data_IF_824500060057
#
_entry.id   IF_824500060057
#
_cell.length_a   1.000
_cell.length_b   1.000
_cell.length_c   1.000
_cell.angle_alpha   90.00
_cell.angle_beta   90.00
_cell.angle_gamma   90.00
#
_symmetry.space_group_name_H-M   'P 1'
#
loop_
_entity.id
_entity.type
_entity.pdbx_description
1 polymer ?
#
# COMPACT_ATOMS: atom_id res chain seq x y z
N UNK A 1 -29.50 20.17 2.69
CA UNK A 1 -30.31 21.01 3.29
C UNK A 1 -30.52 21.09 5.06
N UNK A 2 -31.26 20.09 5.31
CA UNK A 2 -31.77 19.93 6.85
C UNK A 2 -30.01 19.49 7.94
N UNK A 3 -29.06 19.20 6.94
CA UNK A 3 -28.32 18.97 8.31
C UNK A 3 -27.40 20.46 8.24
N UNK A 4 -27.50 21.26 7.78
CA UNK A 4 -26.99 22.86 7.80
C UNK A 4 -28.18 23.37 8.83
N UNK A 5 -29.41 22.65 8.93
CA UNK A 5 -29.91 23.58 10.48
C UNK A 5 -29.93 23.02 11.27
N UNK A 6 -28.90 21.92 11.52
CA UNK A 6 -28.52 21.59 12.81
C UNK A 6 -27.52 22.11 13.66
N UNK A 7 -28.39 22.85 15.07
CA UNK A 7 -27.63 23.87 15.85
C UNK A 7 -26.72 23.04 16.41
N UNK A 8 -25.30 23.06 16.91
CA UNK A 8 -24.49 22.15 17.85
C UNK A 8 -24.15 23.05 19.13
N UNK A 9 -24.30 23.28 19.65
CA UNK A 9 -23.77 24.63 20.41
C UNK A 9 -22.65 23.91 21.27
N UNK A 10 -20.99 24.25 21.37
CA UNK A 10 -19.85 23.88 22.08
C UNK A 10 -19.63 25.04 23.01
N UNK A 11 -18.97 24.44 24.10
CA UNK A 11 -17.87 25.10 25.11
C UNK A 11 -16.77 24.50 24.81
N UNK A 12 -15.81 25.87 24.79
CA UNK A 12 -14.45 25.83 24.52
C UNK A 12 -13.39 25.88 26.34
N UNK A 13 -14.51 26.44 27.13
CA UNK A 13 -14.12 26.78 28.55
C UNK A 13 -13.30 26.04 29.43
N UNK A 14 -13.44 24.60 29.58
CA UNK A 14 -12.85 23.96 30.05
C UNK A 14 -11.85 22.86 29.05
N UNK A 15 -11.26 23.25 27.76
CA UNK A 15 -10.66 22.69 26.84
C UNK A 15 -9.08 22.93 27.28
N UNK A 16 -7.95 22.53 26.87
CA UNK A 16 -7.36 23.10 26.70
C UNK A 16 -6.99 23.40 24.95
N UNK A 17 -5.86 24.64 25.02
CA UNK A 17 -5.67 25.08 23.63
C UNK A 17 -5.27 23.74 22.87
N UNK A 18 -5.78 23.82 21.41
CA UNK A 18 -6.19 22.57 20.32
C UNK A 18 -4.62 22.56 20.07
N UNK A 19 -3.68 20.77 20.00
CA UNK A 19 -2.72 20.54 19.14
C UNK A 19 -2.97 20.45 17.90
N UNK A 20 -1.91 21.71 17.28
CA UNK A 20 -2.32 21.11 15.52
C UNK A 20 -1.27 20.92 15.01
N UNK A 21 0.34 21.29 15.30
CA UNK A 21 1.69 20.83 15.03
C UNK A 21 2.26 19.73 15.96
N UNK A 22 3.72 19.55 14.92
CA UNK A 22 4.18 18.08 15.39
C UNK A 22 4.79 19.39 16.65
N UNK A 23 5.35 20.31 17.00
CA UNK A 23 5.96 20.89 18.10
C UNK A 23 5.44 20.49 19.23
N UNK A 24 3.85 21.36 18.85
CA UNK A 24 2.53 21.59 20.04
C UNK A 24 2.81 19.90 20.41
N UNK A 25 2.72 19.23 19.90
CA UNK A 25 2.65 17.66 20.25
C UNK A 25 3.88 17.13 20.93
N UNK A 26 4.83 17.04 20.51
CA UNK A 26 6.70 17.52 20.87
C UNK A 26 6.67 18.28 22.57
N UNK A 27 6.24 19.31 22.57
CA UNK A 27 6.27 20.06 24.22
C UNK A 27 5.33 19.77 24.88
N UNK A 28 4.00 19.06 24.63
CA UNK A 28 3.08 18.72 25.45
C UNK A 28 3.07 17.28 25.31
N UNK A 29 4.31 16.14 24.93
CA UNK A 29 4.57 15.41 25.09
C UNK A 29 3.26 13.95 24.55
N UNK A 30 2.60 14.42 23.67
CA UNK A 30 1.00 13.73 23.10
C UNK A 30 1.66 12.83 21.98
N UNK A 31 1.43 11.81 21.95
CA UNK A 31 2.00 10.64 20.95
C UNK A 31 1.07 9.86 21.06
N UNK A 32 1.09 8.47 20.46
CA UNK A 32 0.71 7.15 19.96
C UNK A 32 2.09 6.04 20.47
N UNK A 33 1.52 5.61 21.11
CA UNK A 33 2.37 4.08 21.35
C UNK A 33 2.44 3.47 20.06
N UNK A 34 3.86 3.28 19.50
CA UNK A 34 4.69 2.24 18.68
C UNK A 34 4.89 1.22 19.20
N UNK A 35 3.80 0.28 19.33
CA UNK A 35 4.04 -1.64 19.66
C UNK A 35 5.49 -2.20 19.42
N UNK A 36 6.40 -2.60 20.26
CA UNK A 36 7.77 -3.14 20.61
C UNK A 36 8.38 -3.77 19.23
N UNK A 37 7.23 -4.69 18.73
CA UNK A 37 7.66 -5.12 17.46
C UNK A 37 7.50 -5.01 16.12
N UNK A 38 7.11 -3.55 16.15
CA UNK A 38 6.87 -2.91 14.94
C UNK A 38 8.02 -1.48 15.05
N UNK A 39 9.04 -1.51 16.19
CA UNK A 39 10.08 -0.56 16.52
C UNK A 39 11.12 -0.97 15.76
N UNK A 40 12.24 -0.29 14.69
CA UNK A 40 12.77 -0.33 13.95
C UNK A 40 14.16 -0.39 15.02
N UNK A 41 15.28 -1.26 14.27
CA UNK A 41 16.60 -1.00 15.78
C UNK A 41 17.49 -0.25 15.22
N UNK A 42 18.28 0.46 15.71
CA UNK A 42 19.48 1.29 15.57
C UNK A 42 20.86 0.69 14.84
N UNK A 43 21.42 1.38 14.01
CA UNK A 43 22.65 0.44 13.52
C UNK A 43 23.93 1.11 14.21
N UNK A 44 24.73 0.44 14.76
CA UNK A 44 26.54 0.89 14.93
C UNK A 44 26.23 2.03 16.16
N UNK A 45 27.17 2.49 16.72
CA UNK A 45 27.14 3.52 17.86
C UNK A 45 27.48 5.24 17.02
N UNK A 46 27.17 5.69 16.89
CA UNK A 46 26.47 6.87 16.25
C UNK A 46 27.77 7.95 16.73
N UNK A 47 27.88 7.89 18.00
CA UNK A 47 28.31 8.41 18.31
C UNK A 47 30.06 8.57 17.90
N UNK A 48 30.64 7.43 17.88
CA UNK A 48 31.56 6.65 17.26
C UNK A 48 31.62 7.31 15.79
N UNK A 49 30.87 6.76 14.68
CA UNK A 49 30.78 7.26 13.73
C UNK A 49 31.00 8.73 13.02
N UNK A 50 29.93 9.46 13.99
CA UNK A 50 30.24 11.00 14.15
C UNK A 50 31.52 11.15 14.58
N UNK A 51 32.02 10.50 15.24
CA UNK A 51 33.94 10.81 15.37
C UNK A 51 34.76 10.67 14.34
N UNK A 52 34.55 9.88 13.74
CA UNK A 52 35.10 8.98 12.49
C UNK A 52 34.77 10.35 11.34
N UNK A 53 33.85 11.06 11.36
CA UNK A 53 33.54 11.96 10.59
C UNK A 53 34.65 13.04 10.07
N UNK A 54 34.85 13.51 8.77
CA UNK A 54 35.41 14.24 8.47
C UNK A 54 34.87 15.71 8.03
N UNK A 55 33.73 15.65 8.18
CA UNK A 55 32.59 16.65 7.80
C UNK A 55 31.31 16.34 8.31
N UNK A 56 30.67 17.32 8.89
CA UNK A 56 29.42 17.06 9.32
C UNK A 56 28.30 18.13 9.33
N UNK A 57 26.81 17.49 9.00
CA UNK A 57 25.93 18.77 9.14
C UNK A 57 24.95 18.13 10.05
N UNK A 58 24.89 19.42 10.63
CA UNK A 58 24.15 19.16 12.47
C UNK A 58 23.04 19.73 12.12
N UNK A 59 21.87 19.19 12.48
CA UNK A 59 20.59 19.62 13.20
C UNK A 59 19.91 20.10 11.66
N UNK A 60 19.84 19.63 10.86
CA UNK A 60 19.32 20.05 9.29
C UNK A 60 17.88 19.61 8.94
N UNK A 61 17.00 20.21 8.44
CA UNK A 61 15.77 20.11 8.62
C UNK A 61 15.22 19.74 7.67
N UNK A 62 14.34 19.23 6.96
CA UNK A 62 13.62 18.49 6.32
C UNK A 62 11.81 18.24 6.84
N UNK A 63 10.75 18.81 6.27
CA UNK A 63 9.78 19.00 5.97
C UNK A 63 8.96 18.16 4.99
N UNK A 64 8.05 17.39 5.30
CA UNK A 64 6.97 17.18 4.16
C UNK A 64 5.10 17.40 4.65
N UNK A 65 4.80 17.89 3.41
CA UNK A 65 3.09 18.20 3.68
C UNK A 65 2.34 17.20 3.38
N UNK A 66 0.84 16.82 3.74
CA UNK A 66 0.18 16.31 3.22
C UNK A 66 -0.10 16.25 1.83
N UNK A 67 -0.98 15.01 1.77
CA UNK A 67 -1.25 14.57 0.60
C UNK A 67 -2.63 14.10 0.20
N UNK A 68 -3.63 14.94 -0.46
CA UNK A 68 -4.89 14.26 -0.19
C UNK A 68 -4.97 13.12 -1.42
N UNK A 69 -6.23 12.18 -1.28
CA UNK A 69 -6.05 11.19 -2.46
C UNK A 69 -6.43 11.22 -3.39
N UNK A 70 -7.87 11.93 -4.01
CA UNK A 70 -8.08 12.47 -4.57
C UNK A 70 -8.81 11.33 -5.50
N UNK A 71 -8.98 10.11 -5.11
CA UNK A 71 -9.55 9.19 -5.82
C UNK A 71 -10.95 9.73 -6.72
N UNK A 72 -11.58 9.08 -7.98
CA UNK A 72 -12.46 10.22 -8.55
C UNK A 72 -13.72 9.46 -7.87
N UNK A 73 -13.63 8.72 -7.20
CA UNK A 73 -15.06 8.47 -6.27
C UNK A 73 -14.82 8.58 -5.23
N UNK A 74 -15.69 9.52 -4.44
CA UNK A 74 -15.61 9.61 -3.27
C UNK A 74 -16.24 8.63 -2.26
N UNK A 75 -15.92 9.00 -0.54
CA UNK A 75 -16.39 7.64 -0.37
C UNK A 75 -18.02 7.33 -0.42
N UNK A 76 -18.79 6.20 -0.11
CA UNK A 76 -19.91 6.00 -0.90
C UNK A 76 -20.55 4.42 -0.28
N UNK A 77 -21.20 4.15 0.67
CA UNK A 77 -22.02 3.70 1.04
C UNK A 77 -23.72 3.28 0.96
N UNK A 78 -23.91 1.57 0.65
CA UNK A 78 -25.47 1.51 0.37
C UNK A 78 -25.99 0.35 1.30
N UNK A 79 -26.65 0.77 2.26
CA UNK A 79 -27.03 -0.08 3.56
C UNK A 79 -28.77 -0.65 3.48
N UNK A 80 -28.95 -2.02 3.39
CA UNK A 80 -30.20 -2.11 2.86
C UNK A 80 -30.33 -3.39 4.10
N UNK A 81 -31.45 -2.82 4.99
CA UNK A 81 -31.56 -4.10 6.10
C UNK A 81 -32.88 -5.39 5.37
N UNK A 82 -32.82 -6.23 5.68
CA UNK A 82 -32.91 -7.44 5.50
C UNK A 82 -33.49 -8.08 6.64
N UNK A 83 -34.61 -9.76 6.17
CA UNK A 83 -34.98 -9.79 7.55
C UNK A 83 -34.69 -10.61 8.67
N UNK A 84 -34.79 -11.05 9.88
CA UNK A 84 -33.70 -11.26 10.61
C UNK A 84 -32.81 -10.82 11.48
N UNK A 85 -32.77 -8.95 11.10
CA UNK A 85 -32.21 -8.11 11.42
C UNK A 85 -30.81 -8.56 10.92
N UNK A 86 -31.02 -8.96 9.82
CA UNK A 86 -29.59 -9.13 8.62
C UNK A 86 -29.60 -7.34 8.27
N UNK A 87 -28.61 -7.42 7.50
CA UNK A 87 -28.54 -6.25 6.65
C UNK A 87 -27.36 -6.58 5.75
N UNK A 88 -27.32 -6.10 4.34
CA UNK A 88 -26.57 -6.22 2.88
C UNK A 88 -26.19 -5.09 3.01
N UNK A 89 -24.56 -4.31 2.41
CA UNK A 89 -23.93 -3.27 3.06
C UNK A 89 -23.36 -3.61 1.51
N UNK A 90 -23.36 -2.34 0.53
CA UNK A 90 -22.33 -2.10 -0.51
C UNK A 90 -21.93 -0.84 -0.50
N UNK A 91 -20.16 -1.14 -0.35
CA UNK A 91 -19.56 -0.19 0.16
C UNK A 91 -18.35 0.08 -0.63
N UNK A 92 -17.60 1.26 -1.00
CA UNK A 92 -16.24 1.82 -1.83
C UNK A 92 -15.56 1.07 -0.71
N UNK A 93 -14.34 -0.23 -0.54
CA UNK A 93 -13.93 -0.42 0.45
C UNK A 93 -12.88 -0.76 -0.53
N UNK A 94 -11.39 -1.07 0.74
CA UNK A 94 -10.62 -1.93 0.61
C UNK A 94 -10.48 -3.20 1.34
N UNK A 95 -11.49 -3.20 2.58
CA UNK A 95 -11.33 -3.66 3.67
C UNK A 95 -12.93 -4.20 4.01
N UNK A 96 -13.28 -5.19 2.94
CA UNK A 96 -14.14 -5.64 3.29
C UNK A 96 -14.90 -6.34 4.71
N UNK A 97 -14.01 -7.08 4.91
CA UNK A 97 -13.97 -7.93 6.29
C UNK A 97 -14.07 -7.05 7.45
N UNK A 98 -12.77 -6.60 7.44
CA UNK A 98 -13.34 -5.56 8.34
C UNK A 98 -14.28 -4.09 8.60
N UNK A 99 -14.82 -4.13 7.65
CA UNK A 99 -15.40 -3.21 7.71
C UNK A 99 -17.07 -3.74 8.31
N UNK A 100 -17.25 -5.36 7.62
CA UNK A 100 -18.20 -6.07 8.33
C UNK A 100 -18.26 -5.77 9.71
N UNK A 101 -17.40 -6.37 10.49
CA UNK A 101 -16.66 -6.29 11.67
C UNK A 101 -17.07 -4.92 12.49
N UNK A 102 -16.84 -3.89 11.75
CA UNK A 102 -16.70 -2.65 12.78
C UNK A 102 -18.32 -2.58 12.74
N UNK A 103 -19.00 -2.60 11.21
CA UNK A 103 -20.32 -2.45 11.45
C UNK A 103 -21.77 -3.10 12.43
N UNK A 104 -20.87 -4.37 12.15
CA UNK A 104 -21.72 -5.54 12.99
C UNK A 104 -21.40 -5.21 14.69
N UNK A 105 -20.53 -4.54 15.21
CA UNK A 105 -20.15 -3.94 16.35
C UNK A 105 -20.98 -2.49 16.58
N UNK A 106 -20.71 -1.76 15.92
CA UNK A 106 -21.81 -0.62 15.53
C UNK A 106 -23.21 -1.15 15.91
N UNK A 107 -23.45 -1.63 15.25
CA UNK A 107 -25.37 -2.28 15.52
C UNK A 107 -25.37 -3.26 16.44
N UNK A 108 -24.51 -3.59 16.96
CA UNK A 108 -24.95 -4.73 18.36
C UNK A 108 -25.58 -5.89 17.89
N UNK A 109 -25.16 -6.45 16.46
CA UNK A 109 -26.07 -7.51 16.03
C UNK A 109 -24.50 -8.52 15.38
N UNK A 110 -24.74 -9.52 15.43
CA UNK A 110 -23.36 -10.84 14.98
C UNK A 110 -22.61 -10.82 13.72
N UNK A 111 -21.48 -10.94 12.95
CA UNK A 111 -21.20 -10.90 11.94
C UNK A 111 -21.71 -11.64 11.14
N UNK A 112 -22.40 -12.51 11.33
CA UNK A 112 -23.02 -13.19 10.26
C UNK A 112 -24.55 -12.48 9.58
N UNK A 113 -24.84 -11.53 10.26
CA UNK A 113 -26.32 -11.07 10.30
C UNK A 113 -25.20 -9.31 9.43
N UNK A 114 -24.17 -9.14 9.02
CA UNK A 114 -23.84 -8.16 7.86
C UNK A 114 -23.33 -8.94 7.14
N UNK A 115 -23.59 -8.69 5.86
CA UNK A 115 -23.01 -9.05 4.63
C UNK A 115 -22.43 -7.77 3.61
N UNK A 116 -21.00 -7.65 3.14
CA UNK A 116 -20.48 -6.76 2.88
C UNK A 116 -19.88 -7.34 1.33
N UNK A 117 -20.39 -6.02 0.75
CA UNK A 117 -20.11 -6.86 -1.21
C UNK A 117 -19.48 -5.22 -1.47
N UNK A 118 -18.04 -5.69 -2.15
CA UNK A 118 -17.76 -4.65 -2.84
C UNK A 118 -17.62 -4.89 -4.43
N UNK A 119 -17.83 -4.25 -5.35
CA UNK A 119 -17.84 -4.80 -6.55
C UNK A 119 -16.55 -4.48 -7.79
N UNK A 120 -16.61 -3.22 -7.18
CA UNK A 120 -15.09 -2.38 -7.98
C UNK A 120 -14.80 -0.89 -7.03
N UNK A 121 -14.18 -0.05 -7.19
CA UNK A 121 -13.92 1.08 -6.13
C UNK A 121 -13.35 1.85 -7.00
N UNK A 122 -13.43 3.20 -7.33
CA UNK A 122 -13.39 3.96 -8.45
C UNK A 122 -11.94 4.96 -7.92
N UNK A 123 -10.87 4.29 -6.95
CA UNK A 123 -9.84 4.56 -7.47
C UNK A 123 -9.67 4.48 -5.74
N UNK A 124 -8.78 4.02 -4.81
CA UNK A 124 -8.83 3.60 -3.46
C UNK A 124 -7.29 4.66 -2.90
N UNK A 125 -6.10 4.40 -3.36
CA UNK A 125 -4.89 4.96 -2.59
C UNK A 125 -4.63 4.66 -1.39
N UNK A 126 -5.33 3.74 -0.86
CA UNK A 126 -5.23 3.82 0.86
C UNK A 126 -6.26 4.88 1.30
N UNK A 127 -6.93 5.67 1.14
CA UNK A 127 -7.89 6.43 1.54
C UNK A 127 -9.33 5.58 1.75
N UNK A 128 -9.91 4.22 0.82
CA UNK A 128 -10.72 3.60 0.99
C UNK A 128 -10.47 2.42 2.11
N UNK A 129 -9.80 2.41 2.62
CA UNK A 129 -8.85 1.07 3.63
C UNK A 129 -9.95 1.81 4.86
N UNK A 130 -9.30 2.19 5.95
CA UNK A 130 -9.58 2.72 7.20
C UNK A 130 -11.26 3.63 7.04
N UNK A 131 -11.04 4.94 6.13
CA UNK A 131 -12.34 5.88 6.49
C UNK A 131 -13.29 5.90 5.94
N UNK A 132 -13.28 4.27 4.76
CA UNK A 132 -14.93 3.96 4.01
C UNK A 132 -15.60 3.57 5.07
N UNK A 133 -15.08 2.61 6.56
CA UNK A 133 -15.62 2.09 7.65
C UNK A 133 -16.68 3.16 7.95
N UNK A 134 -16.10 5.08 8.21
CA UNK A 134 -17.00 5.64 9.09
C UNK A 134 -18.44 5.76 8.19
N UNK A 135 -18.31 5.46 6.81
CA UNK A 135 -19.42 6.01 5.90
C UNK A 135 -20.37 4.58 5.95
N UNK A 136 -19.94 3.21 5.76
CA UNK A 136 -20.28 2.38 6.14
C UNK A 136 -21.22 2.20 7.41
N UNK A 137 -20.68 2.77 8.35
CA UNK A 137 -21.32 2.45 9.82
C UNK A 137 -22.26 3.56 9.73
N UNK A 138 -22.16 4.68 9.66
CA UNK A 138 -23.38 6.05 9.69
C UNK A 138 -24.27 5.72 8.69
N UNK A 139 -24.05 5.05 7.59
CA UNK A 139 -24.91 4.90 6.38
C UNK A 139 -25.77 3.11 7.12
N UNK A 140 -25.18 2.57 7.55
CA UNK A 140 -26.01 1.14 8.46
C UNK A 140 -26.98 1.24 9.52
N UNK A 141 -25.76 2.29 10.17
CA UNK A 141 -26.92 2.71 11.41
C UNK A 141 -28.46 3.45 11.08
N UNK A 142 -28.17 4.11 9.96
CA UNK A 142 -29.53 4.93 9.73
C UNK A 142 -30.32 3.90 8.74
N UNK A 143 -29.95 3.15 8.03
CA UNK A 143 -30.61 2.13 7.65
C UNK A 143 -31.67 1.04 8.37
N UNK A 144 -30.70 1.24 9.08
CA UNK A 144 -31.19 -0.30 10.79
C UNK A 144 -31.97 0.29 11.27
N UNK A 145 -32.00 1.63 11.73
CA UNK A 145 -32.91 2.30 12.55
C UNK A 145 -34.19 2.83 12.34
N UNK A 146 -33.98 2.93 10.81
CA UNK A 146 -35.19 3.20 9.90
C UNK A 146 -36.05 2.16 8.85
N UNK A 147 -35.22 1.12 9.12
CA UNK A 147 -35.77 -0.26 8.26
C UNK A 147 -36.10 0.12 6.96
N UNK A 148 -35.15 0.71 6.40
CA UNK A 148 -35.20 1.25 4.90
C UNK A 148 -33.94 0.97 4.29
N UNK A 149 -33.96 0.59 2.95
CA UNK A 149 -32.43 1.02 2.52
C UNK A 149 -32.10 2.44 2.26
N UNK A 150 -30.64 2.55 2.67
CA UNK A 150 -30.21 4.02 2.74
C UNK A 150 -29.01 4.34 2.24
N UNK A 151 -28.61 5.05 1.67
CA UNK A 151 -27.48 5.37 0.74
C UNK A 151 -26.52 6.77 1.28
N UNK A 152 -25.43 6.91 1.47
CA UNK A 152 -24.35 7.32 1.82
C UNK A 152 -23.44 8.29 0.57
N UNK A 153 -23.35 9.33 0.29
CA UNK A 153 -22.63 9.04 -1.11
C UNK A 153 -22.12 10.85 -0.36
N UNK A 154 -20.61 10.35 0.20
CA UNK A 154 -19.58 12.42 0.04
C UNK A 154 -19.41 13.24 -0.71
N UNK A 155 -20.30 14.27 -0.56
CA UNK A 155 -19.14 15.49 -1.76
C UNK A 155 -17.94 15.37 -1.52
N UNK A 156 -17.56 16.19 -2.41
CA UNK A 156 -15.72 15.97 -2.65
C UNK A 156 -15.01 16.81 -1.24
N UNK A 157 -15.72 17.87 -0.72
CA UNK A 157 -15.53 18.90 0.39
C UNK A 157 -14.95 18.09 1.88
N UNK A 158 -16.78 17.74 1.75
CA UNK A 158 -17.20 16.84 2.86
C UNK A 158 -15.82 15.42 3.27
N UNK A 159 -15.72 14.79 1.63
CA UNK A 159 -14.54 13.66 1.94
C UNK A 159 -12.92 14.13 2.21
N UNK A 160 -12.16 15.21 1.52
CA UNK A 160 -11.74 16.06 1.97
C UNK A 160 -11.12 16.34 3.14
N UNK A 161 -12.13 16.79 3.98
CA UNK A 161 -12.50 17.31 5.47
C UNK A 161 -12.17 15.51 6.60
N UNK A 162 -12.85 15.01 5.94
CA UNK A 162 -13.06 13.20 6.81
C UNK A 162 -11.69 12.19 6.35
N UNK A 163 -11.44 12.61 5.30
CA UNK A 163 -10.42 10.94 4.84
C UNK A 163 -8.84 11.69 5.33
N UNK A 164 -8.64 13.27 5.45
CA UNK A 164 -7.47 13.18 6.27
C UNK A 164 -5.92 13.34 5.21
N UNK A 165 -5.83 11.95 4.99
CA UNK A 165 -4.37 11.95 3.97
C UNK A 165 -3.25 11.56 4.93
N UNK A 166 -2.14 11.58 3.69
CA UNK A 166 -0.64 11.08 3.62
C UNK A 166 -0.24 12.20 5.35
N UNK A 167 0.38 11.19 6.52
CA UNK A 167 0.66 12.08 7.40
C UNK A 167 2.08 12.85 6.76
N UNK A 168 1.76 14.41 7.18
CA UNK A 168 2.81 15.06 7.10
C UNK A 168 4.08 14.79 7.98
N UNK A 169 5.03 15.34 7.93
CA UNK A 169 6.37 14.92 8.63
C UNK A 169 7.40 16.48 9.02
N UNK A 170 8.23 16.25 10.48
CA UNK A 170 9.06 16.99 10.23
C UNK A 170 10.00 16.08 11.01
N UNK A 171 11.62 16.30 10.23
CA UNK A 171 12.62 15.42 10.43
C UNK A 171 13.72 16.01 10.60
N UNK A 172 14.40 16.25 11.69
CA UNK A 172 15.65 16.93 12.05
C UNK A 172 16.85 15.58 12.09
N UNK A 173 17.68 16.04 11.15
CA UNK A 173 19.07 15.18 11.05
C UNK A 173 20.46 15.69 11.60
N UNK A 174 20.99 14.77 11.63
CA UNK A 174 22.78 15.23 11.84
C UNK A 174 23.63 14.09 11.26
N UNK A 175 24.56 14.21 10.01
CA UNK A 175 24.93 13.17 8.80
C UNK A 175 26.63 13.50 9.25
N UNK A 176 27.12 12.47 9.79
CA UNK A 176 28.57 12.64 9.18
C UNK A 176 29.00 11.98 7.96
N UNK A 177 30.41 12.32 7.87
CA UNK A 177 30.96 11.78 6.56
C UNK A 177 32.18 11.92 6.57
N UNK A 178 32.94 11.50 5.27
CA UNK A 178 34.29 11.36 4.80
C UNK A 178 34.54 12.26 3.70
N UNK A 179 35.77 12.88 3.56
CA UNK A 179 35.83 14.21 2.44
C UNK A 179 35.72 13.05 1.10
N UNK A 180 35.88 11.64 0.81
CA UNK A 180 35.30 10.87 -0.25
C UNK A 180 34.07 10.46 -0.63
N UNK A 181 33.39 11.58 0.28
CA UNK A 181 31.81 10.81 -0.13
C UNK A 181 31.30 9.54 1.05
N UNK A 182 32.02 9.13 1.53
CA UNK A 182 31.74 8.08 2.33
C UNK A 182 30.83 8.42 3.44
N UNK A 183 29.71 7.81 3.98
CA UNK A 183 29.17 7.83 5.12
C UNK A 183 29.50 7.43 6.27
N UNK A 184 29.48 7.81 7.22
CA UNK A 184 29.93 7.40 8.37
C UNK A 184 28.87 6.69 10.19
N UNK A 185 27.79 8.13 9.59
CA UNK A 185 26.83 8.12 10.43
C UNK A 185 25.27 8.92 10.35
N UNK A 186 24.20 8.42 10.93
CA UNK A 186 23.03 9.54 10.66
C UNK A 186 22.46 9.56 12.12
N UNK A 187 21.60 10.51 12.36
CA UNK A 187 20.48 10.72 13.50
C UNK A 187 19.58 11.39 12.92
N UNK A 188 18.66 10.51 13.41
CA UNK A 188 17.08 11.63 12.66
C UNK A 188 16.16 11.55 14.11
N UNK A 189 15.86 12.45 14.36
CA UNK A 189 14.49 13.00 15.00
C UNK A 189 13.17 13.33 14.14
N UNK A 190 12.53 12.40 13.95
CA UNK A 190 11.14 11.94 13.28
C UNK A 190 9.99 12.37 13.23
N UNK A 191 9.19 13.45 13.57
CA UNK A 191 7.83 13.67 14.15
C UNK A 191 7.15 13.29 12.97
N UNK A 192 6.15 12.45 13.29
CA UNK A 192 4.82 12.19 12.48
C UNK A 192 3.36 12.46 12.75
N UNK A 193 2.86 13.75 12.24
CA UNK A 193 1.83 14.07 12.60
C UNK A 193 0.39 12.88 12.39
N UNK A 194 -0.18 11.99 13.29
CA UNK A 194 -0.92 11.24 13.33
C UNK A 194 -2.59 11.49 12.90
N UNK A 195 -3.04 12.50 13.41
CA UNK A 195 -3.78 13.18 13.79
C UNK A 195 -4.88 12.97 15.30
N UNK A 196 -5.71 12.86 14.91
CA UNK A 196 -6.81 12.79 16.57
C UNK A 196 -6.75 10.95 16.80
N UNK A 197 -6.77 9.91 16.22
CA UNK A 197 -6.66 8.85 16.12
C UNK A 197 -5.51 7.85 15.34
N UNK A 198 -5.27 7.37 15.95
CA UNK A 198 -3.91 6.40 15.69
C UNK A 198 -4.06 5.80 14.25
N UNK A 199 -5.35 5.07 13.70
CA UNK A 199 -5.53 4.75 12.72
C UNK A 199 -3.93 3.76 12.07
N UNK A 200 -3.71 3.62 11.00
CA UNK A 200 -2.12 2.66 10.77
C UNK A 200 -1.15 3.50 11.10
N UNK A 201 -0.97 4.90 11.34
CA UNK A 201 0.07 5.56 11.70
C UNK A 201 0.83 4.66 13.14
N UNK A 202 1.12 3.89 13.76
CA UNK A 202 2.24 3.21 14.00
C UNK A 202 2.68 2.52 13.20
N UNK A 203 2.13 1.85 12.08
CA UNK A 203 3.00 1.14 11.27
C UNK A 203 4.01 1.98 10.62
N UNK A 204 4.03 3.50 10.55
CA UNK A 204 4.83 4.26 9.79
C UNK A 204 6.56 4.44 10.02
N UNK A 205 6.58 4.35 11.31
CA UNK A 205 8.39 4.05 11.79
C UNK A 205 8.88 3.32 10.90
N UNK A 206 8.49 1.82 11.00
CA UNK A 206 9.45 0.82 10.71
C UNK A 206 9.57 0.89 8.67
N UNK A 207 8.39 1.41 8.22
CA UNK A 207 8.28 1.54 6.72
C UNK A 207 9.40 2.93 6.70
N UNK A 208 9.11 3.99 6.94
CA UNK A 208 10.39 5.33 6.99
C UNK A 208 11.43 4.54 7.20
N UNK A 209 11.88 3.84 8.47
CA UNK A 209 13.77 3.61 8.41
C UNK A 209 13.77 2.09 7.08
N UNK A 210 12.81 1.44 6.91
CA UNK A 210 13.07 0.79 6.27
C UNK A 210 13.60 1.28 4.29
N UNK A 211 12.93 2.41 4.42
CA UNK A 211 13.12 3.15 3.20
C UNK A 211 14.33 3.88 3.14
N UNK A 212 15.30 4.09 4.14
CA UNK A 212 16.56 4.78 4.28
C UNK A 212 17.67 3.16 4.27
N UNK A 213 17.22 1.53 4.50
CA UNK A 213 18.21 0.68 4.28
C UNK A 213 18.90 0.46 2.76
N UNK A 214 18.41 1.46 1.74
CA UNK A 214 19.13 1.04 0.48
C UNK A 214 20.29 1.96 0.71
N UNK A 215 20.59 2.84 1.69
CA UNK A 215 21.95 3.20 2.15
C UNK A 215 22.31 2.73 3.07
N UNK A 216 23.87 3.05 3.09
CA UNK A 216 24.92 2.54 4.12
C UNK A 216 25.10 3.91 4.93
N UNK A 217 24.53 3.88 5.85
CA UNK A 217 24.21 5.27 6.91
C UNK A 217 26.08 5.10 7.62
N UNK A 218 26.67 4.04 7.63
CA UNK A 218 27.49 3.66 8.95
C UNK A 218 27.14 3.13 10.30
N UNK A 219 27.04 4.46 11.05
CA UNK A 219 26.27 4.21 12.59
C UNK A 219 25.01 4.99 12.19
N UNK A 220 23.46 4.38 12.66
CA UNK A 220 22.06 4.85 11.66
C UNK A 220 21.75 5.12 13.47
N UNK A 221 21.04 5.74 14.07
CA UNK A 221 20.56 5.98 15.16
C UNK A 221 19.07 7.13 14.65
N UNK A 222 17.76 7.02 15.36
CA UNK A 222 17.04 7.60 15.47
C UNK A 222 16.17 7.46 16.42
N UNK A 223 14.87 9.14 16.61
CA UNK A 223 13.92 8.90 17.67
C UNK A 223 13.03 9.15 16.29
N UNK A 224 11.49 8.38 17.21
CA UNK A 224 10.45 8.61 15.98
C UNK A 224 8.91 8.91 17.01
N UNK A 225 8.31 10.11 16.82
CA UNK A 225 7.67 10.45 17.95
C UNK A 225 5.99 10.53 16.23
N UNK A 226 5.13 9.50 16.71
CA UNK A 226 3.40 9.34 16.55
C UNK A 226 3.36 10.69 17.08
N UNK A 227 2.85 11.98 16.58
CA UNK A 227 2.36 12.41 17.25
C UNK A 227 0.87 12.50 16.98
N UNK A 228 0.35 12.74 18.13
CA UNK A 228 -0.72 13.13 18.57
C UNK A 228 -2.01 14.77 18.28
N UNK A 229 -2.82 14.62 17.06
CA UNK A 229 -3.23 15.97 17.59
C UNK A 229 -4.57 16.26 16.99
N UNK A 230 -5.01 17.36 17.12
CA UNK A 230 -6.59 17.89 16.89
C UNK A 230 -6.69 18.06 15.59
N UNK A 231 -5.87 17.42 14.45
CA UNK A 231 -6.74 17.31 13.36
C UNK A 231 -7.05 16.13 12.59
N UNK A 232 -7.53 15.77 12.00
CA UNK A 232 -8.42 14.68 11.09
C UNK A 232 -7.22 13.90 11.20
N UNK A 233 -7.69 12.38 11.51
CA UNK A 233 -6.66 11.05 11.68
C UNK A 233 -6.37 11.13 10.14
N UNK A 234 -4.91 11.03 10.17
CA UNK A 234 -3.87 10.51 8.57
C UNK A 234 -3.79 9.33 8.40
N UNK A 235 -3.32 8.24 7.36
CA UNK A 235 -4.27 7.12 6.99
C UNK A 235 -3.30 6.74 6.00
N UNK A 236 -3.03 5.17 5.63
CA UNK A 236 -2.26 4.72 4.70
C UNK A 236 -2.73 5.85 2.84
N UNK A 237 -1.40 5.73 2.44
CA UNK A 237 -1.44 6.35 1.74
C UNK A 237 -0.57 5.62 0.34
N UNK A 238 -0.89 5.90 -0.89
CA UNK A 238 0.14 4.64 -1.77
C UNK A 238 1.91 4.86 -1.28
N UNK A 239 2.45 3.78 -1.44
CA UNK A 239 3.79 4.18 -0.59
C UNK A 239 3.71 4.66 1.14
N UNK A 240 2.97 3.58 1.93
CA UNK A 240 2.80 4.62 3.20
C UNK A 240 4.13 4.58 3.95
N UNK A 241 4.49 5.71 4.57
CA UNK A 241 5.99 5.58 5.00
C UNK A 241 7.10 5.71 4.14
N UNK A 242 7.35 4.69 2.89
CA UNK A 242 8.18 4.74 2.23
C UNK A 242 8.31 5.75 1.47
N UNK A 243 8.19 6.61 0.78
CA UNK A 243 7.75 7.67 -0.19
C UNK A 243 8.58 8.99 1.12
N UNK A 244 8.36 9.15 2.27
CA UNK A 244 8.34 9.99 2.86
C UNK A 244 10.01 9.56 3.40
N UNK A 245 10.79 8.45 3.75
CA UNK A 245 11.44 8.22 4.18
C UNK A 245 12.58 7.51 2.88
N UNK A 246 12.10 7.44 1.51
CA UNK A 246 12.88 7.77 0.73
C UNK A 246 13.08 9.41 0.23
N UNK A 247 12.64 10.10 0.50
CA UNK A 247 12.33 11.45 0.56
C UNK A 247 13.68 12.07 1.44
N UNK A 248 13.45 11.62 2.30
CA UNK A 248 14.31 11.99 3.24
C UNK A 248 15.71 11.47 3.16
N UNK A 249 15.86 10.37 3.07
CA UNK A 249 17.03 9.78 2.51
C UNK A 249 17.85 10.53 1.23
N UNK A 250 17.16 11.01 0.48
CA UNK A 250 17.76 11.82 -1.09
C UNK A 250 17.65 12.94 -0.58
N UNK A 251 17.27 13.79 0.04
CA UNK A 251 17.60 15.00 0.83
C UNK A 251 18.85 14.87 1.69
N UNK A 252 18.98 13.94 2.33
CA UNK A 252 20.48 13.89 2.67
C UNK A 252 21.47 14.07 1.94
N UNK A 253 21.50 13.15 1.16
CA UNK A 253 22.60 12.17 0.29
C UNK A 253 22.78 14.09 -0.86
N UNK A 254 21.50 14.39 -1.34
CA UNK A 254 21.82 15.53 -1.98
C UNK A 254 22.52 16.64 -1.23
N UNK A 255 21.98 17.04 0.07
CA UNK A 255 23.41 17.62 1.08
C UNK A 255 24.23 17.56 1.03
N UNK A 256 24.23 15.93 1.21
CA UNK A 256 26.48 15.81 1.32
C UNK A 256 26.52 15.98 0.21
N UNK A 257 25.88 15.74 -0.99
CA UNK A 257 26.47 15.55 -1.91
C UNK A 257 27.20 17.25 -2.67
N UNK A 258 26.05 18.61 -2.46
CA UNK A 258 26.15 19.68 -2.15
C UNK A 258 27.43 20.26 -1.65
N UNK A 259 27.29 19.78 0.05
CA UNK A 259 28.91 19.97 0.84
C UNK A 259 29.96 19.74 0.14
N UNK A 260 30.31 18.96 -0.13
CA UNK A 260 31.18 18.30 -0.74
C UNK A 260 31.79 19.03 -2.47
N UNK A 261 30.69 19.57 -2.87
CA UNK A 261 30.85 20.29 -4.21
C UNK A 261 31.01 18.77 -5.71
N UNK A 262 30.19 17.80 -5.42
CA UNK A 262 30.60 16.00 -6.38
C UNK A 262 29.14 16.05 -6.53
N UNK A 263 29.17 15.15 -7.79
CA UNK A 263 27.77 15.05 -8.83
C UNK A 263 27.46 13.89 -7.67
N UNK A 264 25.68 14.10 -7.38
CA UNK A 264 25.09 13.13 -6.38
C UNK A 264 24.94 11.79 -6.74
N UNK A 265 24.91 11.17 -7.61
CA UNK A 265 25.25 9.69 -8.10
C UNK A 265 26.59 9.33 -7.47
N UNK A 266 27.55 9.95 -7.81
CA UNK A 266 28.99 9.66 -7.20
C UNK A 266 28.71 8.94 -5.56
N UNK A 267 27.96 9.94 -4.73
CA UNK A 267 27.70 10.18 -3.30
C UNK A 267 26.33 9.12 -3.41
N UNK A 268 25.39 8.98 -3.90
CA UNK A 268 24.75 7.50 -4.09
C UNK A 268 25.10 6.30 -4.13
N UNK A 269 25.92 6.30 -5.30
CA UNK A 269 26.89 4.92 -5.56
C UNK A 269 27.74 4.33 -4.49
N UNK A 270 28.24 5.08 -3.99
CA UNK A 270 29.53 4.87 -2.83
C UNK A 270 28.54 4.22 -1.26
N UNK A 271 27.61 5.04 -1.19
CA UNK A 271 27.23 4.45 -0.23
C UNK A 271 25.73 3.72 -0.35
N UNK A 272 24.77 3.52 -2.06
CA UNK A 272 24.16 2.18 -1.54
C UNK A 272 24.64 0.33 -1.40
N UNK A 273 24.27 0.25 -0.89
CA UNK A 273 24.23 -1.70 -0.31
C UNK A 273 24.21 -2.14 -1.65
N UNK A 274 25.09 -3.14 -1.93
CA UNK A 274 25.12 -4.39 -2.30
C UNK A 274 24.61 -5.25 -1.69
N UNK A 275 24.46 -6.87 -1.95
CA UNK A 275 23.18 -7.47 -1.38
C UNK A 275 24.67 -7.67 -0.09
N UNK A 276 25.15 -8.50 -0.50
CA UNK A 276 26.36 -8.34 0.97
C UNK A 276 26.84 -7.56 2.33
N UNK A 277 26.54 -6.51 1.55
CA UNK A 277 26.80 -5.12 3.06
C UNK A 277 25.40 -5.26 3.45
N UNK A 278 24.06 -5.32 2.64
CA UNK A 278 22.59 -5.25 2.91
C UNK A 278 22.70 -6.08 4.03
N UNK A 279 23.03 -6.85 4.04
CA UNK A 279 22.73 -8.52 5.08
C UNK A 279 23.88 -8.36 6.08
N UNK A 280 24.97 -7.97 6.07
CA UNK A 280 25.71 -7.15 7.42
C UNK A 280 25.13 -6.72 8.04
N UNK A 281 24.57 -4.79 7.57
CA UNK A 281 23.61 -4.27 8.22
C UNK A 281 22.46 -4.76 8.81
N UNK A 282 21.49 -5.04 7.75
CA UNK A 282 20.36 -5.57 8.01
C UNK A 282 19.89 -6.92 7.40
N UNK A 283 20.41 -8.02 7.64
CA UNK A 283 19.69 -9.53 7.47
C UNK A 283 18.44 -9.51 7.33
N UNK A 284 17.49 -9.30 7.40
CA UNK A 284 16.24 -9.44 7.12
C UNK A 284 15.53 -8.16 5.95
N UNK A 285 16.42 -7.52 5.42
CA UNK A 285 16.25 -6.74 4.36
C UNK A 285 16.91 -7.26 3.57
N UNK A 286 17.50 -7.87 3.18
CA UNK A 286 18.47 -8.18 1.92
C UNK A 286 17.41 -8.99 0.61
N UNK A 287 16.64 -10.12 1.16
CA UNK A 287 15.81 -11.22 0.49
C UNK A 287 16.83 -12.23 0.05
N UNK A 288 16.67 -12.86 -1.49
CA UNK A 288 17.52 -13.48 -2.48
C UNK A 288 18.61 -12.38 -3.11
N UNK A 289 19.56 -12.53 -3.17
CA UNK A 289 20.86 -12.61 -3.32
C UNK A 289 20.88 -12.26 -5.16
N UNK A 290 19.90 -13.35 -5.85
CA UNK A 290 19.47 -13.51 -7.05
C UNK A 290 18.65 -12.44 -7.82
N UNK A 291 17.55 -12.12 -6.67
CA UNK A 291 16.70 -10.52 -7.19
C UNK A 291 16.90 -9.35 -6.47
N UNK A 292 18.15 -8.90 -5.69
CA UNK A 292 18.94 -8.24 -5.73
C UNK A 292 19.29 -7.46 -6.67
N UNK A 293 18.80 -5.96 -7.05
CA UNK A 293 19.03 -5.92 -8.89
C UNK A 293 19.39 -4.28 -8.32
N UNK A 294 19.05 -3.59 -6.76
CA UNK A 294 19.03 -2.23 -7.33
C UNK A 294 20.52 -1.40 -7.71
N UNK A 295 21.75 -1.69 -7.74
CA UNK A 295 22.92 -1.20 -8.13
C UNK A 295 23.17 -1.83 -8.99
N UNK A 296 23.10 -2.49 -9.96
CA UNK A 296 22.96 -3.31 -11.16
C UNK A 296 21.96 -2.17 -11.86
N UNK A 297 20.55 -1.54 -11.47
CA UNK A 297 19.61 -1.25 -12.08
C UNK A 297 20.63 0.32 -12.34
N UNK A 298 20.62 0.86 -11.05
CA UNK A 298 21.38 2.22 -10.70
C UNK A 298 22.43 2.34 -11.57
N UNK A 299 23.58 1.36 -12.05
CA UNK A 299 24.72 1.47 -12.87
C UNK A 299 24.57 1.73 -14.19
N UNK A 300 23.83 0.51 -14.60
CA UNK A 300 23.05 0.55 -16.10
C UNK A 300 22.70 1.73 -16.18
N UNK A 301 21.61 2.29 -15.20
CA UNK A 301 20.45 3.75 -15.88
C UNK A 301 21.67 5.15 -15.46
N UNK A 302 21.89 5.59 -14.60
CA UNK A 302 23.48 6.03 -14.38
C UNK A 302 24.57 6.45 -15.83
N UNK A 303 25.30 4.76 -16.06
CA UNK A 303 25.50 5.25 -17.19
C UNK A 303 25.57 5.04 -18.17
N UNK A 304 23.91 5.07 -18.83
CA UNK A 304 23.58 4.97 -19.94
C UNK A 304 24.13 6.17 -21.10
N UNK A 305 24.15 6.03 -22.66
CA UNK A 305 25.02 6.89 -22.88
C UNK A 305 23.58 7.94 -23.30
N UNK A 306 22.80 7.74 -23.30
CA UNK A 306 21.14 8.77 -23.36
C UNK A 306 21.14 9.40 -21.68
N UNK A 307 21.53 8.96 -20.57
CA UNK A 307 21.42 9.63 -18.92
C UNK A 307 22.88 10.66 -19.56
N UNK A 308 23.95 10.21 -20.03
CA UNK A 308 24.91 10.94 -19.81
C UNK A 308 24.91 11.79 -21.28
N UNK A 309 24.32 11.70 -21.78
CA UNK A 309 23.59 13.30 -22.78
C UNK A 309 22.82 14.02 -22.40
N UNK A 310 22.15 13.32 -21.85
CA UNK A 310 21.23 14.58 -21.53
C UNK A 310 21.48 15.32 -20.33
N UNK A 311 22.54 14.80 -19.70
CA UNK A 311 23.28 15.28 -18.43
C UNK A 311 24.04 16.19 -19.02
N UNK A 312 24.94 16.69 -19.56
CA UNK A 312 26.01 17.18 -20.85
C UNK A 312 25.09 18.14 -20.98
N UNK A 313 24.17 17.82 -21.68
CA UNK A 313 22.81 19.16 -22.57
C UNK A 313 22.21 19.71 -21.53
N UNK A 314 22.34 19.37 -19.94
CA UNK A 314 21.43 19.86 -18.78
C UNK A 314 22.95 21.41 -18.64
N UNK A 315 24.06 20.41 -18.47
CA UNK A 315 24.73 21.53 -18.47
C UNK A 315 24.89 22.65 -19.44
N UNK A 316 24.91 22.63 -20.63
CA UNK A 316 25.17 23.35 -21.62
C UNK A 316 24.47 24.16 -21.76
N UNK A 317 22.84 24.13 -21.61
CA UNK A 317 21.73 24.60 -21.64
C UNK A 317 21.74 25.56 -20.29
N UNK A 318 22.52 25.42 -19.16
CA UNK A 318 22.29 26.04 -17.72
C UNK A 318 23.36 27.02 -17.87
N UNK A 319 24.60 27.18 -18.52
CA UNK A 319 25.56 27.80 -19.00
C UNK A 319 25.12 28.97 -19.93
N UNK A 320 24.03 28.35 -20.97
CA UNK A 320 23.59 30.13 -22.01
C UNK A 320 22.42 30.17 -21.35
N UNK A 321 21.98 29.77 -20.21
CA UNK A 321 20.31 30.47 -19.96
C UNK A 321 20.76 31.03 -18.28
N UNK A 322 20.61 32.78 -17.79
CA UNK A 322 20.35 32.72 -17.20
C UNK A 322 19.13 32.83 -16.17
N UNK A 323 17.59 32.93 -16.49
CA UNK A 323 16.81 32.88 -16.23
C UNK A 323 16.08 31.61 -16.30
N UNK A 324 16.71 30.92 -16.76
CA UNK A 324 15.75 29.46 -17.20
C UNK A 324 17.09 28.20 -17.07
N UNK A 325 16.71 26.93 -15.88
CA UNK A 325 17.36 26.38 -15.38
C UNK A 325 17.09 24.96 -15.76
N UNK A 326 17.76 24.03 -16.15
CA UNK A 326 17.06 22.72 -16.03
C UNK A 326 17.83 21.57 -15.03
N UNK A 327 17.39 20.58 -14.83
CA UNK A 327 17.66 19.42 -13.88
C UNK A 327 17.73 18.42 -14.21
N UNK A 328 18.56 17.31 -13.99
CA UNK A 328 18.25 16.06 -13.89
C UNK A 328 19.14 15.00 -12.87
N UNK A 329 18.04 14.27 -12.88
CA UNK A 329 18.53 13.22 -11.32
C UNK A 329 18.15 11.63 -11.29
N UNK A 330 19.18 10.81 -11.21
CA UNK A 330 18.51 9.49 -11.27
C UNK A 330 18.06 9.13 -9.82
N UNK A 331 17.29 8.37 -9.17
CA UNK A 331 17.09 8.14 -8.09
C UNK A 331 16.74 6.77 -7.60
N UNK A 332 17.74 6.05 -6.85
CA UNK A 332 17.62 4.51 -6.72
C UNK A 332 16.39 4.42 -5.57
N UNK A 333 15.53 3.22 -5.69
CA UNK A 333 14.34 3.19 -4.49
C UNK A 333 14.16 1.56 -4.51
N UNK A 334 14.00 1.49 -3.63
CA UNK A 334 13.98 -0.45 -2.62
C UNK A 334 12.74 -0.03 -2.09
N UNK A 335 11.28 -0.57 -2.34
CA UNK A 335 10.18 -0.90 -1.97
C UNK A 335 10.10 -2.51 -1.16
N UNK A 336 10.13 -2.76 0.12
CA UNK A 336 10.26 -4.29 0.31
C UNK A 336 8.40 -4.34 0.52
N UNK A 337 8.25 -5.46 0.42
CA UNK A 337 6.75 -6.22 -0.41
C UNK A 337 6.45 -7.21 0.73
N UNK A 338 5.81 -7.35 1.01
CA UNK A 338 4.94 -8.75 2.04
C UNK A 338 4.07 -9.59 1.63
N UNK A 339 4.16 -11.08 1.19
CA UNK A 339 3.23 -11.28 0.57
C UNK A 339 2.16 -12.06 1.97
N UNK A 340 1.14 -12.42 1.78
CA UNK A 340 -0.42 -12.81 2.84
C UNK A 340 -0.89 -13.74 2.22
N UNK A 341 -1.18 -14.70 2.80
CA UNK A 341 -2.82 -15.88 2.58
C UNK A 341 -3.76 -14.89 2.19
N UNK A 342 -4.07 -15.58 0.85
CA UNK A 342 -5.89 -14.86 0.41
C UNK A 342 -5.95 -15.94 0.19
N UNK A 343 -7.66 -16.21 0.68
CA UNK A 343 -8.77 -17.12 -0.17
C UNK A 343 -9.30 -17.25 -1.67
N UNK A 344 -9.15 -17.43 -2.34
CA UNK A 344 -9.65 -18.16 -3.65
C UNK A 344 -10.66 -19.24 -4.10
N UNK A 345 -11.54 -18.72 -4.72
CA UNK A 345 -12.48 -20.13 -5.41
C UNK A 345 -12.67 -19.85 -6.67
N UNK A 346 -12.70 -20.48 -7.62
CA UNK A 346 -13.04 -21.23 -9.00
C UNK A 346 -13.90 -22.17 -8.75
N UNK A 347 -15.41 -21.93 -9.97
CA UNK A 347 -16.33 -22.88 -9.59
C UNK A 347 -16.64 -22.80 -11.25
N UNK A 348 -16.43 -24.22 -12.09
CA UNK A 348 -17.04 -24.30 -13.79
C UNK A 348 -18.48 -24.99 -13.33
N UNK A 349 -19.14 -23.87 -14.33
CA UNK A 349 -20.75 -24.23 -14.07
C UNK A 349 -20.99 -25.40 -15.11
N UNK A 350 -22.17 -25.50 -15.36
CA UNK A 350 -22.60 -27.06 -16.18
C UNK A 350 -22.84 -26.54 -17.49
N UNK A 351 -22.43 -25.13 -17.78
CA UNK A 351 -22.12 -24.87 -19.44
C UNK A 351 -21.03 -24.63 -19.88
N UNK A 352 -19.77 -24.81 -18.65
CA UNK A 352 -18.43 -24.58 -18.95
C UNK A 352 -18.26 -23.20 -18.97
N UNK A 353 -18.76 -22.60 -18.25
CA UNK A 353 -18.62 -20.77 -17.72
C UNK A 353 -18.26 -21.02 -16.29
N UNK A 354 -16.99 -20.15 -16.09
CA UNK A 354 -16.36 -19.90 -14.98
C UNK A 354 -16.31 -18.58 -14.15
N UNK A 355 -16.89 -18.98 -12.81
CA UNK A 355 -16.91 -17.78 -12.02
C UNK A 355 -15.62 -17.80 -10.97
N UNK A 356 -14.99 -17.19 -10.98
CA UNK A 356 -14.05 -16.70 -9.50
C UNK A 356 -14.32 -15.78 -8.91
N UNK A 357 -13.54 -15.95 -7.50
CA UNK A 357 -13.86 -15.24 -6.35
C UNK A 357 -12.62 -14.97 -5.58
N UNK A 358 -12.22 -14.13 -5.23
CA UNK A 358 -10.94 -13.82 -4.53
C UNK A 358 -11.26 -12.62 -3.51
N UNK A 359 -10.74 -12.65 -2.50
CA UNK A 359 -10.87 -11.69 -1.38
C UNK A 359 -10.32 -10.21 -1.87
N UNK A 360 -9.38 -9.97 -2.88
CA UNK A 360 -9.13 -9.04 -3.46
C UNK A 360 -9.89 -7.99 -4.14
N UNK A 361 -10.12 -6.76 -4.01
CA UNK A 361 -11.08 -5.29 -4.24
C UNK A 361 -10.27 -5.32 -5.61
N UNK A 362 -11.00 -4.82 -6.69
CA UNK A 362 -10.78 -4.28 -8.04
C UNK A 362 -10.51 -2.25 -7.66
N UNK A 363 -9.62 -2.12 -7.75
CA UNK A 363 -9.28 -0.30 -7.24
C UNK A 363 -8.78 0.33 -8.63
N UNK A 364 -8.57 -0.10 -9.90
CA UNK A 364 -8.46 0.29 -10.74
C UNK A 364 -6.85 -0.03 -11.10
N UNK A 365 -6.31 -1.34 -10.59
CA UNK A 365 -4.88 -2.04 -10.80
C UNK A 365 -4.80 -3.17 -11.50
N UNK A 366 -5.95 -3.76 -11.71
CA UNK A 366 -6.07 -4.35 -12.77
C UNK A 366 -5.88 -6.36 -12.04
N UNK A 367 -6.60 -5.72 -10.68
CA UNK A 367 -6.64 -7.37 -10.26
C UNK A 367 -7.60 -8.24 -10.69
N UNK A 368 -8.37 -8.08 -10.93
CA UNK A 368 -9.77 -8.80 -11.70
C UNK A 368 -9.13 -9.17 -13.03
N UNK A 369 -8.26 -8.92 -13.75
CA UNK A 369 -7.49 -8.75 -15.10
C UNK A 369 -6.50 -9.93 -14.79
N UNK A 370 -5.70 -9.55 -13.90
CA UNK A 370 -4.91 -10.62 -13.75
C UNK A 370 -5.24 -12.04 -13.39
N UNK A 371 -6.25 -11.72 -12.34
CA UNK A 371 -6.91 -13.14 -12.29
C UNK A 371 -7.36 -13.62 -12.68
N UNK A 372 -8.27 -13.52 -13.80
CA UNK A 372 -9.19 -14.16 -15.30
C UNK A 372 -7.79 -14.74 -15.91
N UNK A 373 -6.74 -13.89 -16.17
CA UNK A 373 -5.40 -14.61 -16.79
C UNK A 373 -5.27 -15.84 -16.16
N UNK A 374 -4.59 -15.69 -14.98
CA UNK A 374 -4.54 -16.83 -14.10
C UNK A 374 -4.94 -17.70 -14.42
N UNK A 375 -6.68 -17.46 -14.48
CA UNK A 375 -7.46 -18.98 -14.06
C UNK A 375 -7.39 -19.15 -15.48
N UNK A 376 -7.42 -18.33 -17.20
CA UNK A 376 -7.38 -19.04 -18.06
C UNK A 376 -6.12 -19.44 -17.88
N UNK A 377 -4.93 -19.92 -17.56
CA UNK A 377 -4.07 -19.95 -17.80
C UNK A 377 -3.51 -21.19 -16.81
N UNK A 378 -4.41 -21.36 -16.10
CA UNK A 378 -4.46 -22.22 -14.55
C UNK A 378 -5.39 -23.66 -15.29
N UNK A 379 -6.13 -23.58 -15.68
CA UNK A 379 -6.74 -24.49 -16.84
C UNK A 379 -6.85 -24.74 -18.01
N UNK A 380 -5.70 -23.72 -18.85
CA UNK A 380 -5.75 -23.95 -19.95
C UNK A 380 -4.67 -25.37 -20.25
N UNK A 381 -4.29 -26.01 -19.00
CA UNK A 381 -3.61 -27.53 -19.14
C UNK A 381 -4.70 -28.25 -19.77
N UNK A 382 -5.71 -28.32 -19.42
CA UNK A 382 -7.05 -29.16 -20.04
C UNK A 382 -7.59 -28.81 -21.38
N UNK A 383 -6.98 -27.64 -22.28
CA UNK A 383 -7.22 -26.99 -23.73
C UNK A 383 -6.04 -26.85 -24.61
N UNK A 384 -6.77 -27.59 -25.81
CA UNK A 384 -5.68 -27.50 -27.06
C UNK A 384 -5.11 -26.10 -26.96
N UNK A 385 -5.44 -25.19 -26.78
CA UNK A 385 -5.11 -23.63 -27.18
C UNK A 385 -4.17 -23.02 -26.10
N UNK A 386 -4.14 -23.65 -24.83
CA UNK A 386 -3.60 -23.36 -23.73
C UNK A 386 -3.92 -22.22 -22.62
N UNK A 387 -5.73 -22.56 -23.11
CA UNK A 387 -6.74 -21.22 -22.22
C UNK A 387 -6.81 -20.65 -22.48
N UNK A 388 -6.33 -19.68 -24.23
CA UNK A 388 -6.93 -18.66 -24.86
C UNK A 388 -8.52 -18.80 -24.87
N UNK A 389 -9.44 -19.80 -25.43
CA UNK A 389 -10.55 -20.05 -24.95
C UNK A 389 -11.27 -19.79 -24.41
N UNK A 390 -10.67 -20.09 -23.12
CA UNK A 390 -11.32 -19.57 -21.47
C UNK A 390 -11.19 -18.50 -21.45
N UNK A 391 -10.53 -17.24 -21.39
CA UNK A 391 -10.71 -16.16 -21.45
C UNK A 391 -12.54 -15.25 -21.04
N UNK A 392 -12.75 -15.38 -22.16
CA UNK A 392 -14.28 -15.04 -22.42
C UNK A 392 -15.46 -16.04 -21.80
N UNK A 393 -14.92 -17.26 -21.38
CA UNK A 393 -15.70 -17.53 -20.31
C UNK A 393 -15.65 -17.30 -19.04
N UNK A 394 -14.46 -16.69 -18.31
CA UNK A 394 -14.22 -16.49 -17.11
C UNK A 394 -14.56 -15.21 -16.63
N UNK A 395 -15.56 -15.24 -15.41
CA UNK A 395 -15.67 -14.13 -14.98
C UNK A 395 -15.03 -13.88 -13.42
N UNK A 396 -14.74 -12.80 -13.14
CA UNK A 396 -14.34 -12.63 -11.72
C UNK A 396 -15.47 -12.06 -11.05
N UNK A 397 -15.83 -12.06 -9.82
CA UNK A 397 -16.74 -11.53 -9.19
C UNK A 397 -16.56 -10.58 -7.90
N UNK A 398 -18.08 -9.93 -7.24
CA UNK A 398 -17.67 -8.69 -6.30
C UNK A 398 -16.90 -9.92 -5.04
N UNK A 399 -16.46 -9.06 -4.46
CA UNK A 399 -15.65 -9.69 -3.53
C UNK A 399 -17.09 -8.89 -2.35
N UNK A 400 -17.20 -10.34 -1.20
CA UNK A 400 -18.67 -10.78 -0.71
C UNK A 400 -18.39 -11.56 0.77
N UNK A 401 -18.22 -10.83 1.88
CA UNK A 401 -17.88 -11.10 2.66
C UNK A 401 -18.48 -12.79 3.21
N UNK A 402 -19.87 -13.41 2.89
CA UNK A 402 -20.66 -13.94 3.06
C UNK A 402 -19.94 -15.08 2.09
N UNK A 403 -19.81 -14.98 1.33
CA UNK A 403 -19.55 -15.69 -0.14
C UNK A 403 -18.21 -16.58 0.25
N UNK A 404 -17.17 -15.38 0.71
CA UNK A 404 -15.65 -15.63 1.00
C UNK A 404 -15.49 -15.42 1.84
N UNK A 405 -15.13 -15.46 3.07
CA UNK A 405 -14.70 -15.26 4.41
C UNK A 405 -13.32 -15.09 4.33
N UNK A 406 -12.51 -14.70 5.62
CA UNK A 406 -11.22 -13.86 5.52
C UNK A 406 -10.55 -13.83 4.05
N UNK A 407 -11.01 -13.00 3.31
CA UNK A 407 -10.55 -12.07 2.47
C UNK A 407 -9.57 -11.25 2.08
N UNK A 408 -9.47 -10.82 3.66
CA UNK A 408 -8.24 -9.92 3.92
C UNK A 408 -8.38 -8.60 3.48
N UNK A 409 -7.10 -7.80 2.63
CA UNK A 409 -7.31 -6.83 2.11
C UNK A 409 -6.68 -5.96 1.44
N UNK A 410 -7.01 -5.29 0.37
CA UNK A 410 -6.31 -5.18 -0.62
C UNK A 410 -5.45 -3.44 -0.39
N UNK A 411 -4.04 -3.98 -0.57
CA UNK A 411 -3.11 -2.97 -0.01
C UNK A 411 -1.64 -3.38 0.08
N UNK A 412 -0.75 -2.96 0.31
CA UNK A 412 0.62 -3.58 0.32
C UNK A 412 1.07 -4.23 -0.84
N UNK A 413 0.79 -3.91 -2.28
CA UNK A 413 1.53 -4.11 -3.67
C UNK A 413 1.46 -5.69 -3.61
N UNK A 414 0.52 -6.26 -3.20
CA UNK A 414 1.10 -7.79 -3.38
C UNK A 414 -0.44 -8.36 -3.43
N UNK A 415 -1.53 -8.13 -3.07
CA UNK A 415 -3.04 -8.67 -3.28
C UNK A 415 -3.22 -9.26 -4.29
N UNK A 416 -2.55 -8.59 -5.86
CA UNK A 416 -2.94 -9.23 -7.13
C UNK A 416 -2.07 -10.59 -7.41
N UNK A 417 -1.07 -10.88 -6.98
CA UNK A 417 0.04 -11.69 -6.78
C UNK A 417 -1.06 -12.99 -5.96
N UNK A 418 -1.15 -12.33 -4.68
CA UNK A 418 -1.95 -13.72 -3.93
C UNK A 418 -2.96 -14.26 -4.30
N UNK A 419 -3.97 -13.10 -4.85
CA UNK A 419 -5.10 -13.53 -5.48
C UNK A 419 -5.32 -14.26 -6.42
N UNK A 420 -4.03 -13.97 -7.40
CA UNK A 420 -3.66 -15.18 -8.76
C UNK A 420 -3.29 -16.77 -8.07
N UNK A 421 -2.04 -16.08 -7.29
CA UNK A 421 -1.37 -17.77 -6.58
C UNK A 421 -2.87 -18.75 -5.93
N UNK A 422 -4.09 -17.99 -5.26
CA UNK A 422 -5.17 -18.46 -4.67
C UNK A 422 -5.64 -19.28 -5.60
N UNK A 423 -6.13 -18.15 -6.57
CA UNK A 423 -6.64 -19.15 -8.04
C UNK A 423 -5.98 -19.60 -8.65
N UNK A 424 -4.39 -19.91 -8.99
CA UNK A 424 -3.69 -20.80 -9.66
C UNK A 424 -4.30 -22.20 -9.13
N UNK A 425 -3.81 -22.09 -7.68
CA UNK A 425 -3.86 -23.53 -6.72
C UNK A 425 -5.27 -24.38 -6.65
N UNK A 426 -6.25 -23.41 -6.72
CA UNK A 426 -7.95 -23.80 -6.92
C UNK A 426 -8.01 -24.45 -8.68
N UNK A 427 -7.51 -23.77 -9.51
CA UNK A 427 -7.67 -24.63 -11.02
C UNK A 427 -6.91 -25.73 -10.75
N UNK A 428 -5.33 -25.26 -10.19
CA UNK A 428 -4.58 -27.22 -9.98
C UNK A 428 -5.36 -27.95 -9.36
N UNK A 429 -5.90 -28.25 -8.50
CA UNK A 429 -6.92 -29.13 -7.96
C UNK A 429 -8.12 -29.33 -8.89
N UNK A 430 -8.40 -28.72 -9.62
CA UNK A 430 -9.68 -28.55 -10.68
C UNK A 430 -8.72 -29.77 -11.84
N UNK A 431 -7.65 -29.14 -12.36
CA UNK A 431 -7.09 -30.07 -13.75
C UNK A 431 -7.08 -31.48 -12.87
N UNK A 432 -6.49 -31.78 -11.43
CA UNK A 432 -5.67 -32.90 -11.08
C UNK A 432 -7.34 -34.09 -11.23
N UNK A 433 -8.94 -33.60 -10.90
CA UNK A 433 -9.92 -34.32 -10.77
C UNK A 433 -10.37 -34.41 -12.25
N UNK A 434 -9.68 -33.19 -13.63
CA UNK A 434 -10.75 -33.29 -14.78
C UNK A 434 -9.37 -33.90 -15.65
N UNK A 435 -8.67 -34.13 -15.53
CA UNK A 435 -7.24 -34.36 -16.59
C UNK A 435 -7.37 -36.10 -16.35
N UNK A 436 -7.74 -37.03 -15.55
CA UNK A 436 -8.64 -38.41 -15.95
C UNK A 436 -9.60 -38.42 -16.87
N UNK A 437 -10.49 -37.56 -16.94
CA UNK A 437 -12.41 -37.52 -17.77
C UNK A 437 -10.94 -37.20 -18.78
N UNK A 438 -10.36 -36.19 -19.36
CA UNK A 438 -9.99 -35.68 -20.52
C UNK A 438 -9.11 -36.32 -21.23
N UNK A 439 -8.44 -37.36 -20.30
CA UNK A 439 -7.44 -38.56 -21.24
C UNK A 439 -8.16 -39.44 -21.40
N UNK A 440 -9.69 -39.99 -21.17
CA UNK A 440 -10.27 -41.47 -21.67
C UNK A 440 -11.26 -40.76 -22.82
N UNK A 441 -11.57 -39.66 -22.47
CA UNK A 441 -12.40 -38.68 -24.02
C UNK A 441 -11.39 -38.70 -24.77
N UNK A 442 -10.20 -38.87 -24.85
CA UNK A 442 -8.87 -38.22 -26.00
C UNK A 442 -8.49 -39.47 -26.63
N UNK A 443 -8.76 -40.73 -25.77
CA UNK A 443 -8.47 -41.90 -25.90
C UNK A 443 -9.88 -43.13 -26.72
N UNK A 444 -10.87 -42.20 -26.98
CA UNK A 444 -11.83 -41.94 -27.60
C UNK A 444 -12.30 -41.33 -28.89
N UNK A 445 -11.99 -40.33 -28.73
CA UNK A 445 -12.50 -39.49 -29.61
C UNK A 445 -11.23 -38.36 -30.09
N UNK A 446 -9.95 -38.72 -29.64
CA UNK A 446 -8.91 -37.23 -30.22
C UNK A 446 -8.97 -36.07 -29.31
N UNK A 447 -8.83 -34.86 -29.91
CA UNK A 447 -9.03 -34.22 -29.29
C UNK A 447 -10.29 -33.55 -28.53
N UNK A 448 -10.43 -33.25 -27.26
CA UNK A 448 -11.47 -32.83 -26.82
C UNK A 448 -11.36 -31.42 -26.10
N UNK A 449 -12.51 -30.91 -26.97
CA UNK A 449 -13.07 -29.21 -26.37
C UNK A 449 -13.37 -28.55 -25.30
N UNK A 450 -13.60 -27.82 -24.55
CA UNK A 450 -14.02 -27.60 -23.17
C UNK A 450 -15.02 -27.93 -22.76
N UNK A 451 -16.00 -27.01 -23.66
CA UNK A 451 -17.77 -28.14 -23.58
C UNK A 451 -17.39 -29.39 -23.75
N UNK A 452 -17.13 -30.04 -24.45
CA UNK A 452 -17.32 -31.46 -24.22
C UNK A 452 -16.81 -32.20 -23.33
N UNK A 453 -15.70 -31.74 -22.76
CA UNK A 453 -15.31 -32.51 -21.08
C UNK A 453 -16.19 -32.12 -20.13
N UNK A 454 -16.57 -30.71 -20.03
CA UNK A 454 -17.31 -30.10 -18.69
C UNK A 454 -18.76 -30.69 -19.05
N UNK A 455 -19.27 -31.31 -20.08
CA UNK A 455 -20.45 -31.93 -20.59
C UNK A 455 -20.22 -33.81 -19.87
N UNK A 456 -19.42 -34.32 -20.19
CA UNK A 456 -18.92 -35.82 -19.64
C UNK A 456 -19.27 -35.57 -18.61
N UNK A 457 -18.28 -34.46 -17.19
CA UNK A 457 -18.18 -34.62 -16.26
C UNK A 457 -19.85 -34.60 -15.91
N UNK A 458 -20.79 -33.96 -16.43
CA UNK A 458 -21.86 -33.95 -16.04
C UNK A 458 -22.82 -35.15 -15.97
N UNK A 459 -22.17 -35.94 -16.93
CA UNK A 459 -23.00 -37.43 -17.34
C UNK A 459 -22.82 -38.16 -16.04
N UNK A 460 -21.45 -38.25 -15.39
CA UNK A 460 -20.79 -39.18 -14.72
C UNK A 460 -20.78 -38.95 -13.23
N UNK A 461 -21.57 -37.68 -12.55
CA UNK A 461 -22.17 -37.32 -10.93
C UNK A 461 -23.36 -37.60 -11.26
#
# INVERSE_FOLDING_TARGET
MAAKQAIIEYSTENLQPPILTIEDAIQRNSYFQVPPFLAPKPVGDYNKGMAEADQKILSAEVKLESQYYFYMETQVALAIPDEDNCITIYSSTQIPEVTQNVVAKCLGIPFHNVRLISRRVGGGFGGKAMKAIHVACACAVAAFKLRRPVRMYLDRKTDMIMAGGRHPMKVKYSVGFKSDGKITALHIDLGINAGISPDVSPMLPPAIIGALKKYNWGNLAFDTKVCKTNVSSKSAMRGPGDVQGSFIAEAIIEHVASALSVDTNTIRRKNLHDFESLVVFFEDAAGEASTYSLVTMFDKLASSPEYQRRAAMVEHFNRSNKWKKRGISCVPITYEVNLRPTPGKVSIMNDGSIVVEVGGVEIGQGLWTKVKQMTAFGLGQLCPDGGESLLDKVRVIQADTLSMIQGGFTGGSTTSETSCEAVRQSCVALVERLKPIKENLEAEAGTVEWSSLIAQVRISL
#
